data_IF_418086076384
#
_entry.id   IF_418086076384
#
_cell.length_a   1.000
_cell.length_b   1.000
_cell.length_c   1.000
_cell.angle_alpha   90.00
_cell.angle_beta   90.00
_cell.angle_gamma   90.00
#
_symmetry.space_group_name_H-M   'P 1'
#
loop_
_entity.id
_entity.type
_entity.pdbx_description
1 polymer ?
#
# COMPACT_ATOMS: atom_id res chain seq x y z
N UNK A 1 1.21 23.55 -7.51
CA UNK A 1 1.16 22.12 -7.73
C UNK A 1 2.82 22.24 -7.51
N UNK A 2 2.80 21.97 -5.90
CA UNK A 2 4.14 21.72 -5.64
C UNK A 2 4.11 20.38 -4.55
N UNK A 3 4.39 18.96 -4.85
CA UNK A 3 4.13 18.19 -3.78
C UNK A 3 5.94 17.73 -4.15
N UNK A 4 6.79 18.17 -3.27
CA UNK A 4 7.95 17.98 -2.87
C UNK A 4 8.15 18.41 -1.41
N UNK A 5 8.26 17.60 -0.78
CA UNK A 5 8.89 17.84 0.83
C UNK A 5 8.83 16.57 1.85
N UNK A 6 8.11 15.74 1.46
CA UNK A 6 7.63 15.04 3.11
C UNK A 6 8.26 13.45 2.95
N UNK A 7 8.37 13.38 1.49
CA UNK A 7 8.40 11.80 0.84
C UNK A 7 10.27 11.15 0.70
N UNK A 8 10.91 12.53 0.70
CA UNK A 8 12.14 12.38 0.10
C UNK A 8 13.32 11.94 0.94
N UNK A 9 12.85 12.27 2.27
CA UNK A 9 13.44 11.80 3.69
C UNK A 9 13.33 10.25 3.91
N UNK A 10 12.60 9.64 3.95
CA UNK A 10 12.55 7.91 3.70
C UNK A 10 12.87 7.62 2.52
N UNK A 11 12.84 7.73 1.45
CA UNK A 11 13.33 7.23 0.31
C UNK A 11 15.32 7.53 0.53
N UNK A 12 15.96 8.56 0.95
CA UNK A 12 17.44 8.44 1.15
C UNK A 12 17.13 7.73 2.47
N UNK A 13 16.92 7.14 3.57
CA UNK A 13 16.89 6.65 4.45
C UNK A 13 17.19 4.50 4.02
N UNK A 14 16.16 4.57 3.18
CA UNK A 14 16.22 3.50 2.39
C UNK A 14 17.68 3.07 1.29
N UNK A 15 17.91 4.50 1.02
CA UNK A 15 19.12 4.22 -0.08
C UNK A 15 20.41 4.12 0.84
N UNK A 16 20.41 4.84 1.77
CA UNK A 16 21.19 4.98 2.94
C UNK A 16 21.75 3.48 3.62
N UNK A 17 20.67 2.46 3.36
CA UNK A 17 20.58 1.14 4.28
C UNK A 17 20.87 -0.05 2.86
N UNK A 18 21.04 0.43 1.87
CA UNK A 18 21.17 -0.45 0.28
C UNK A 18 22.68 0.08 0.21
N UNK A 19 23.25 0.95 0.96
CA UNK A 19 24.97 1.50 0.63
C UNK A 19 25.19 1.26 1.76
N UNK A 20 24.55 -0.06 2.71
CA UNK A 20 24.71 -0.56 3.61
C UNK A 20 24.65 -2.08 3.55
N UNK A 21 24.34 -2.58 1.98
CA UNK A 21 24.23 -4.03 1.98
C UNK A 21 23.08 -5.04 2.41
N UNK A 22 22.11 -4.36 3.02
CA UNK A 22 20.76 -5.34 3.95
C UNK A 22 19.75 -5.22 2.60
N UNK A 23 19.47 -6.14 1.70
CA UNK A 23 18.24 -6.44 0.85
C UNK A 23 16.98 -6.62 1.71
N UNK A 24 17.18 -7.36 2.65
CA UNK A 24 16.16 -8.22 3.73
C UNK A 24 15.82 -7.55 4.70
N UNK A 25 14.50 -7.52 4.89
CA UNK A 25 13.52 -6.98 6.32
C UNK A 25 14.06 -7.96 7.62
N UNK A 26 14.40 -7.03 8.51
CA UNK A 26 14.41 -7.50 10.09
C UNK A 26 13.55 -7.91 10.47
N UNK A 27 13.32 -8.87 11.75
CA UNK A 27 12.25 -8.68 12.20
C UNK A 27 11.56 -7.63 12.96
N UNK A 28 12.64 -6.64 13.56
CA UNK A 28 12.36 -5.27 14.01
C UNK A 28 11.32 -4.37 12.84
N UNK A 29 12.06 -4.28 11.71
CA UNK A 29 11.80 -3.66 10.82
C UNK A 29 9.94 -3.93 10.19
N UNK A 30 10.09 -5.18 10.37
CA UNK A 30 8.77 -5.53 9.92
C UNK A 30 7.74 -5.80 11.20
N UNK A 31 8.38 -5.32 12.67
CA UNK A 31 7.10 -5.18 13.56
C UNK A 31 6.99 -3.83 13.18
N UNK A 32 7.99 -2.62 13.42
CA UNK A 32 7.40 -1.03 12.89
C UNK A 32 6.45 -1.22 11.53
N UNK A 33 6.64 -1.91 10.64
CA UNK A 33 5.41 -1.86 9.39
C UNK A 33 4.35 -2.11 10.00
N UNK A 34 4.56 -3.32 10.66
CA UNK A 34 2.91 -4.56 11.07
C UNK A 34 1.89 -2.85 11.16
N UNK A 35 1.69 -2.15 12.29
CA UNK A 35 0.75 -1.48 12.52
C UNK A 35 0.11 -0.53 11.49
N UNK A 36 1.15 0.04 10.42
CA UNK A 36 0.70 1.14 9.49
C UNK A 36 0.25 -0.17 8.45
N UNK A 37 0.73 -1.28 7.90
CA UNK A 37 0.47 -2.42 6.69
C UNK A 37 -1.45 -2.34 7.19
N UNK A 38 -1.70 -2.67 8.55
CA UNK A 38 -2.99 -2.91 9.43
C UNK A 38 -4.15 -1.96 9.29
N UNK A 39 -3.70 -0.47 9.70
CA UNK A 39 -4.27 0.69 9.34
C UNK A 39 -4.26 0.66 7.98
N UNK A 40 -3.66 0.39 7.11
CA UNK A 40 -3.51 0.34 5.20
C UNK A 40 -4.91 -0.45 4.89
N UNK A 41 -5.02 -1.61 5.20
CA UNK A 41 -6.07 -2.64 5.35
C UNK A 41 -6.86 -2.65 5.41
N UNK A 42 -7.56 -2.18 7.02
CA UNK A 42 -8.75 -1.70 7.40
C UNK A 42 -9.20 -0.36 6.42
N UNK A 43 -8.60 0.64 6.40
CA UNK A 43 -8.84 2.33 5.32
C UNK A 43 -9.66 1.31 4.24
N UNK A 44 -8.48 0.70 3.66
CA UNK A 44 -8.98 0.40 2.10
C UNK A 44 -10.66 -0.77 2.14
N UNK A 45 -10.55 -1.59 2.79
CA UNK A 45 -11.41 -2.14 2.87
C UNK A 45 -13.11 -1.33 3.15
N UNK A 46 -12.93 -0.45 4.59
CA UNK A 46 -13.86 0.49 4.64
C UNK A 46 -13.97 1.36 3.41
N UNK A 47 -12.89 1.85 2.42
CA UNK A 47 -12.92 2.91 1.33
C UNK A 47 -14.20 1.83 0.72
N UNK A 48 -13.22 0.80 0.10
CA UNK A 48 -14.49 0.02 -0.95
C UNK A 48 -15.77 -0.66 -0.73
N UNK A 49 -16.27 0.19 1.18
CA UNK A 49 -17.82 -0.19 1.62
C UNK A 49 -18.64 1.28 1.65
N UNK A 50 -17.49 2.41 0.95
CA UNK A 50 -18.32 3.41 0.71
C UNK A 50 -19.06 3.89 -0.56
N UNK A 51 -20.15 4.40 -0.15
CA UNK A 51 -21.20 4.80 -1.24
C UNK A 51 -21.14 5.49 -1.93
N UNK A 52 -19.31 6.37 -1.79
CA UNK A 52 -18.85 7.46 -3.02
C UNK A 52 -18.49 6.38 -3.96
N UNK A 53 -18.22 5.51 -4.13
CA UNK A 53 -17.73 4.40 -5.04
C UNK A 53 -19.47 3.34 -5.92
N UNK A 54 -19.33 3.73 -7.06
CA UNK A 54 -20.52 3.17 -7.40
C UNK A 54 -20.22 1.81 -7.85
N UNK A 55 -20.39 1.13 -7.11
CA UNK A 55 -19.91 -0.64 -7.25
C UNK A 55 -20.94 -1.18 -6.60
N UNK A 56 -21.82 -2.02 -7.49
CA UNK A 56 -22.69 -3.15 -7.06
C UNK A 56 -22.06 -4.17 -5.92
N UNK A 57 -23.70 -4.69 -5.32
CA UNK A 57 -23.22 -5.58 -3.91
C UNK A 57 -21.81 -6.49 -4.43
N UNK A 58 -22.25 -6.94 -5.66
CA UNK A 58 -21.44 -8.66 -6.02
C UNK A 58 -20.05 -7.67 -6.54
N UNK A 59 -19.62 -6.86 -6.90
CA UNK A 59 -18.15 -6.37 -7.16
C UNK A 59 -17.64 -5.74 -5.78
N UNK A 60 -18.09 -5.42 -5.10
CA UNK A 60 -17.41 -4.77 -3.81
C UNK A 60 -16.91 -6.27 -3.40
N UNK A 61 -18.07 -7.33 -2.74
CA UNK A 61 -17.47 -8.68 -2.37
C UNK A 61 -16.11 -9.22 -2.93
N UNK A 62 -16.04 -8.80 -4.77
CA UNK A 62 -15.28 -9.11 -5.42
C UNK A 62 -13.55 -8.78 -5.20
N UNK A 63 -14.24 -7.03 -4.94
CA UNK A 63 -12.84 -6.40 -4.59
C UNK A 63 -12.29 -6.32 -3.58
N UNK A 64 -12.96 -6.81 -2.14
CA UNK A 64 -12.69 -7.46 -1.23
C UNK A 64 -11.98 -8.41 -1.13
N UNK A 65 -12.42 -9.44 -1.86
CA UNK A 65 -11.37 -10.66 -1.96
C UNK A 65 -10.22 -10.84 -2.59
N UNK A 66 -10.33 -9.62 -3.47
CA UNK A 66 -9.19 -9.51 -4.18
C UNK A 66 -8.08 -8.53 -3.43
N UNK A 67 -8.19 -8.01 -2.65
CA UNK A 67 -7.49 -6.89 -1.57
C UNK A 67 -7.19 -7.76 -0.56
N UNK A 68 -8.13 -8.50 -0.14
CA UNK A 68 -7.50 -9.51 0.86
C UNK A 68 -6.07 -10.50 0.41
N UNK A 69 -6.48 -11.15 -1.02
CA UNK A 69 -5.43 -11.69 -1.70
C UNK A 69 -4.04 -10.81 -1.92
N UNK A 70 -4.03 -9.60 -2.39
CA UNK A 70 -3.14 -9.42 -2.34
C UNK A 70 -2.39 -8.67 -1.09
N UNK A 71 -2.92 -7.99 0.21
CA UNK A 71 -2.38 -8.22 1.50
C UNK A 71 -2.20 -9.55 2.14
N UNK A 72 -2.55 -10.49 1.37
CA UNK A 72 -2.04 -12.14 2.09
C UNK A 72 -0.36 -12.11 1.28
N UNK A 73 -0.58 -12.65 -0.09
CA UNK A 73 0.56 -13.03 -0.85
C UNK A 73 1.79 -11.43 -0.52
N UNK A 74 1.32 -9.93 -0.25
CA UNK A 74 2.26 -9.32 0.56
C UNK A 74 2.99 -9.17 1.66
N UNK A 75 2.04 -10.11 2.39
CA UNK A 75 2.50 -10.46 3.69
C UNK A 75 3.83 -11.27 3.85
N UNK A 76 4.11 -12.26 2.91
CA UNK A 76 5.12 -13.32 2.61
C UNK A 76 6.59 -12.25 2.64
N UNK A 77 6.39 -11.24 1.80
CA UNK A 77 7.50 -10.06 1.06
C UNK A 77 8.37 -9.94 2.32
N UNK A 78 9.91 -10.54 2.44
CA UNK A 78 10.77 -9.95 2.95
C UNK A 78 12.11 -8.78 2.66
N UNK A 79 11.83 -8.62 1.21
CA UNK A 79 12.57 -7.29 0.68
C UNK A 79 12.23 -6.41 1.08
N UNK A 80 12.91 -5.20 1.78
CA UNK A 80 12.73 -3.97 2.30
C UNK A 80 12.20 -2.96 1.33
N UNK A 81 12.62 -3.26 -0.11
CA UNK A 81 12.43 -2.37 -1.22
C UNK A 81 10.73 -2.66 -1.75
N UNK A 82 10.62 -4.04 -1.85
CA UNK A 82 9.43 -4.98 -2.10
C UNK A 82 7.89 -3.80 -1.25
N UNK A 83 8.66 -4.43 0.35
CA UNK A 83 7.87 -3.30 1.19
C UNK A 83 7.39 -2.47 1.21
N UNK A 84 8.45 -1.54 0.97
CA UNK A 84 8.20 0.07 0.83
C UNK A 84 7.42 0.46 -0.43
N UNK A 85 7.60 -0.30 -1.11
CA UNK A 85 6.58 0.01 -2.85
C UNK A 85 5.78 -0.73 -2.82
N UNK A 86 5.16 -1.53 -2.39
CA UNK A 86 3.58 -2.43 -1.99
C UNK A 86 3.18 -1.58 -0.43
N UNK A 87 3.48 -0.72 0.16
CA UNK A 87 3.24 0.55 1.17
C UNK A 87 2.69 1.44 0.30
N UNK A 88 3.88 1.95 -0.91
CA UNK A 88 3.14 3.22 -1.78
C UNK A 88 2.43 2.98 -2.52
N UNK A 89 2.17 1.55 -2.98
CA UNK A 89 1.14 1.23 -3.86
C UNK A 89 -0.18 1.02 -3.05
N UNK A 90 0.16 1.03 -1.68
CA UNK A 90 -1.34 0.89 -1.33
C UNK A 90 -1.96 2.12 -1.14
N UNK A 91 -0.95 2.91 -0.61
CA UNK A 91 -1.81 4.48 -0.05
C UNK A 91 -1.83 5.19 -1.17
N UNK A 92 -1.02 5.08 -2.03
CA UNK A 92 -1.91 5.71 -3.87
C UNK A 92 -3.00 5.04 -3.86
N UNK A 93 -3.41 3.72 -4.13
CA UNK A 93 -4.33 2.97 -4.13
C UNK A 93 -5.80 3.90 -3.73
N UNK A 94 -5.37 3.70 -1.80
CA UNK A 94 -6.29 4.23 -0.97
C UNK A 94 -6.80 5.66 -1.61
N UNK A 95 -5.73 6.86 -1.50
CA UNK A 95 -5.94 8.10 -1.97
C UNK A 95 -7.20 8.09 -3.34
N UNK A 96 -7.16 7.02 -4.33
CA UNK A 96 -8.33 7.11 -5.47
C UNK A 96 -9.60 6.69 -4.45
N UNK A 97 -9.61 5.57 -3.66
CA UNK A 97 -11.08 4.91 -3.08
C UNK A 97 -11.39 5.80 -2.03
N UNK A 98 -10.32 6.64 -1.79
CA UNK A 98 -10.90 8.08 -0.58
C UNK A 98 -12.15 8.71 -1.37
N UNK A 99 -11.85 8.82 -2.79
CA UNK A 99 -12.47 10.19 -3.61
C UNK A 99 -13.50 9.39 -4.31
N UNK A 100 -13.85 8.47 -4.28
CA UNK A 100 -14.81 7.57 -4.66
C UNK A 100 -14.14 6.87 -6.17
N UNK A 101 -13.35 6.90 -6.59
CA UNK A 101 -12.76 6.85 -7.86
C UNK A 101 -11.62 5.35 -7.34
N UNK A 102 -11.79 5.15 -8.81
CA UNK A 102 -10.12 4.42 -8.86
C UNK A 102 -8.62 4.53 -9.54
N UNK A 103 -7.71 4.29 -9.24
CA UNK A 103 -6.46 4.54 -9.94
C UNK A 103 -6.72 4.00 -11.80
N UNK A 104 -6.22 5.10 -12.17
CA UNK A 104 -6.07 5.18 -14.02
C UNK A 104 -5.65 3.77 -14.32
N UNK A 105 -6.25 2.67 -14.66
CA UNK A 105 -5.46 1.81 -15.65
C UNK A 105 -4.55 2.05 -16.46
N UNK A 106 -3.13 1.69 -15.74
CA UNK A 106 -1.67 1.78 -17.13
C UNK A 106 -2.18 0.29 -17.96
N UNK A 107 -2.58 0.48 -18.85
CA UNK A 107 -2.83 -0.28 -20.35
C UNK A 107 -2.60 -0.11 -20.87
N UNK A 108 -1.52 0.19 -21.48
CA UNK A 108 -0.75 0.42 -23.18
C UNK A 108 -0.51 -1.06 -23.62
#
# INVERSE_FOLDING_TARGET
>A
MKWVGCRRVKKESLISRMGKGFIWATAEDLNRNRGRVLSLYRQTLRSLNSPLLPLNFASRLAMKAKVRAMFWVGSDERSLHNIADLIDASEYSLSFLKKGQFPPRHIT
#
